data_IF_715446636302
#
_entry.id   IF_715446636302
#
_cell.length_a   1.000
_cell.length_b   1.000
_cell.length_c   1.000
_cell.angle_alpha   90.00
_cell.angle_beta   90.00
_cell.angle_gamma   90.00
#
_symmetry.space_group_name_H-M   'P 1'
#
loop_
_entity.id
_entity.type
_entity.pdbx_description
1 polymer ?
#
# COMPACT_ATOMS: atom_id res chain seq x y z
N UNK A 1 11.63 -22.28 28.87
CA UNK A 1 11.03 -21.79 27.77
C UNK A 1 9.93 -20.50 27.90
N UNK A 2 9.88 -19.58 27.14
CA UNK A 2 9.24 -18.53 26.51
C UNK A 2 7.62 -18.92 26.00
N UNK A 3 7.16 -18.24 26.25
CA UNK A 3 5.91 -18.16 25.37
C UNK A 3 5.64 -17.18 24.15
N UNK A 4 5.49 -17.54 23.43
CA UNK A 4 5.46 -16.57 21.84
C UNK A 4 3.55 -16.20 21.74
N UNK A 5 3.75 -14.91 22.01
CA UNK A 5 2.27 -14.23 22.02
C UNK A 5 1.93 -13.32 20.33
N UNK A 6 1.22 -14.13 19.49
CA UNK A 6 0.91 -13.56 18.50
C UNK A 6 -0.06 -12.01 18.94
N UNK A 7 0.01 -10.92 18.44
CA UNK A 7 -0.83 -9.59 18.89
C UNK A 7 -2.29 -10.16 18.01
N UNK A 8 -3.28 -9.51 18.71
CA UNK A 8 -4.50 -9.75 18.07
C UNK A 8 -4.60 -8.75 16.62
N UNK A 9 -4.78 -9.42 16.23
CA UNK A 9 -5.29 -9.06 14.75
C UNK A 9 -7.07 -8.93 14.67
N UNK A 10 -7.14 -8.17 13.37
CA UNK A 10 -8.36 -8.65 12.76
C UNK A 10 -8.89 -9.75 11.92
N UNK A 11 -10.25 -10.42 12.51
CA UNK A 11 -10.07 -11.70 11.34
C UNK A 11 -10.12 -11.03 9.41
N UNK A 12 -11.07 -10.10 9.53
CA UNK A 12 -11.11 -9.86 8.15
C UNK A 12 -11.32 -8.07 8.28
N UNK A 13 -11.14 -7.54 7.44
CA UNK A 13 -11.05 -5.92 7.34
C UNK A 13 -12.36 -5.70 6.00
N UNK A 14 -13.06 -4.70 6.02
CA UNK A 14 -13.98 -4.27 5.18
C UNK A 14 -13.23 -2.98 4.07
N UNK A 15 -13.96 -3.46 3.05
CA UNK A 15 -13.70 -2.04 2.14
C UNK A 15 -13.12 -0.83 2.14
N UNK A 16 -13.61 -0.64 3.17
CA UNK A 16 -13.89 1.16 3.51
C UNK A 16 -12.72 1.16 4.23
N UNK A 17 -12.08 0.22 5.25
CA UNK A 17 -10.58 0.71 5.42
C UNK A 17 -9.63 -0.10 4.88
N UNK A 18 -9.65 -0.89 4.29
CA UNK A 18 -8.57 -0.70 2.86
C UNK A 18 -8.41 0.64 1.89
N UNK A 19 -9.20 1.12 1.51
CA UNK A 19 -9.55 2.75 1.23
C UNK A 19 -9.23 3.20 1.77
N UNK A 20 -9.37 3.80 2.97
CA UNK A 20 -9.37 4.57 3.96
C UNK A 20 -7.88 4.60 4.21
N UNK A 21 -6.79 3.34 4.44
CA UNK A 21 -5.94 3.08 4.84
C UNK A 21 -4.87 4.11 3.20
N UNK A 22 -5.12 3.24 2.11
CA UNK A 22 -4.48 3.99 1.31
C UNK A 22 -4.50 5.58 0.79
N UNK A 23 -6.18 6.16 1.42
CA UNK A 23 -6.30 7.61 1.21
C UNK A 23 -4.86 8.17 2.50
N UNK A 24 -5.31 7.23 3.60
CA UNK A 24 -4.28 8.57 4.81
C UNK A 24 -2.86 8.10 3.95
N UNK A 25 -2.09 7.20 3.31
CA UNK A 25 -0.93 6.93 2.52
C UNK A 25 -0.54 8.56 1.63
N UNK A 26 -1.79 8.70 1.36
CA UNK A 26 -1.63 9.60 0.09
C UNK A 26 -2.00 8.90 -1.46
N UNK A 27 -2.65 7.92 -1.26
CA UNK A 27 -2.83 7.27 -2.66
C UNK A 27 -3.64 6.67 -3.17
N UNK A 28 -4.11 6.42 -4.30
CA UNK A 28 -5.35 6.59 -4.97
C UNK A 28 -5.94 5.09 -5.08
N UNK A 29 -6.65 4.76 -4.34
CA UNK A 29 -6.88 3.30 -4.01
C UNK A 29 -7.32 2.19 -5.15
N UNK A 30 -7.86 3.06 -6.48
CA UNK A 30 -8.00 2.20 -7.83
C UNK A 30 -6.34 2.59 -8.49
N UNK A 31 -5.66 2.92 -8.11
CA UNK A 31 -4.23 2.94 -8.81
C UNK A 31 -3.38 1.83 -8.56
N UNK A 32 -3.81 1.42 -7.14
CA UNK A 32 -2.93 0.35 -5.56
C UNK A 32 -2.90 -1.10 -6.29
N UNK A 33 -2.03 -1.65 -6.50
CA UNK A 33 -2.19 -3.03 -6.31
C UNK A 33 -1.44 -3.87 -5.11
N UNK A 34 -0.43 -2.96 -4.30
CA UNK A 34 -0.37 -3.86 -3.47
C UNK A 34 0.21 -2.95 -2.19
N UNK A 35 0.38 -2.87 -1.22
CA UNK A 35 0.72 -1.68 -0.61
C UNK A 35 2.10 -2.96 0.92
N UNK A 36 2.84 -2.66 0.89
CA UNK A 36 4.03 -3.04 2.23
C UNK A 36 4.55 -2.30 2.56
N UNK A 37 3.69 -2.26 4.15
CA UNK A 37 4.70 -1.03 5.12
C UNK A 37 5.48 -2.07 6.67
N UNK A 38 6.61 -1.15 6.10
CA UNK A 38 7.40 -1.93 6.75
C UNK A 38 8.01 -0.82 7.99
N UNK A 39 9.05 -0.56 8.40
CA UNK A 39 9.43 0.16 9.72
C UNK A 39 10.15 1.82 9.47
N UNK A 40 10.91 1.09 8.64
CA UNK A 40 11.58 2.40 7.46
C UNK A 40 11.18 2.43 5.96
N UNK A 41 10.13 1.78 6.04
CA UNK A 41 10.20 2.55 4.26
C UNK A 41 8.21 1.41 3.78
N UNK A 42 7.88 2.31 3.06
CA UNK A 42 6.00 1.86 2.37
C UNK A 42 6.95 1.60 0.77
N UNK A 43 6.12 -0.05 0.31
CA UNK A 43 7.25 -0.67 -0.94
C UNK A 43 5.43 -0.26 -1.28
N UNK A 44 5.10 0.15 -2.62
CA UNK A 44 3.98 0.05 -3.24
C UNK A 44 3.62 -0.18 -4.89
N UNK A 45 3.10 -0.93 -4.86
CA UNK A 45 2.61 -1.44 -6.85
C UNK A 45 2.06 -0.80 -6.79
N UNK A 46 1.95 -0.17 -8.29
CA UNK A 46 0.98 0.24 -8.50
C UNK A 46 0.36 0.63 -10.11
N UNK A 47 -0.44 0.40 -10.42
CA UNK A 47 -1.03 0.54 -12.11
C UNK A 47 -0.43 1.40 -12.78
N UNK A 48 -0.11 1.58 -13.57
CA UNK A 48 0.64 2.64 -15.08
C UNK A 48 -0.95 3.45 -15.06
N UNK A 49 -0.82 4.74 -15.25
CA UNK A 49 -2.23 5.18 -16.07
C UNK A 49 -2.08 5.70 -17.05
N UNK A 50 -2.70 5.20 -18.00
CA UNK A 50 -2.41 6.01 -19.58
C UNK A 50 -2.03 7.27 -19.72
N UNK A 51 -1.24 8.15 -20.35
CA UNK A 51 -1.44 9.55 -20.19
C UNK A 51 -2.39 10.46 -20.66
N UNK A 52 -3.42 9.86 -21.25
CA UNK A 52 -4.64 10.87 -21.89
C UNK A 52 -5.76 9.68 -21.11
N UNK A 53 -6.05 9.09 -20.62
CA UNK A 53 -7.29 9.08 -19.59
C UNK A 53 -6.76 8.15 -18.56
N UNK A 54 -8.16 7.96 -17.60
CA UNK A 54 -7.44 7.52 -16.42
C UNK A 54 -7.23 5.95 -16.59
N UNK A 55 -7.42 5.38 -17.82
CA UNK A 55 -7.38 3.65 -17.87
C UNK A 55 -5.98 3.49 -17.47
N UNK A 56 -6.31 1.80 -16.80
CA UNK A 56 -4.54 1.30 -16.99
C UNK A 56 -4.25 1.21 -18.33
N UNK A 57 -3.01 0.85 -18.12
CA UNK A 57 -1.91 0.96 -19.34
C UNK A 57 -1.89 -0.60 -19.54
N UNK A 58 -2.53 -1.53 -20.61
CA UNK A 58 -2.42 -2.74 -20.87
C UNK A 58 -1.26 -3.45 -21.27
N UNK A 59 -0.31 -4.37 -20.63
CA UNK A 59 0.59 -5.53 -20.85
C UNK A 59 0.10 -7.17 -21.17
N UNK A 60 0.72 -7.51 -22.23
CA UNK A 60 -0.15 -8.71 -22.39
C UNK A 60 -1.04 -9.14 -21.27
N UNK A 61 -1.23 -9.78 -20.68
CA UNK A 61 -1.88 -10.54 -20.17
C UNK A 61 -2.91 -9.65 -19.08
N UNK A 62 -2.02 -8.22 -18.70
CA UNK A 62 -2.41 -7.76 -17.25
C UNK A 62 -1.88 -6.41 -17.55
N UNK A 63 -1.89 -5.77 -16.68
CA UNK A 63 -1.21 -4.03 -16.72
C UNK A 63 0.09 -3.69 -16.30
N UNK A 64 0.66 -2.85 -17.32
CA UNK A 64 1.42 -2.22 -16.39
C UNK A 64 1.56 -2.21 -14.90
N UNK A 65 2.68 -2.21 -14.28
CA UNK A 65 2.66 -1.87 -12.86
C UNK A 65 4.27 -1.26 -12.53
N UNK A 66 4.33 -0.17 -11.45
CA UNK A 66 5.40 0.57 -11.14
C UNK A 66 5.20 -0.21 -10.06
N UNK A 67 6.70 0.06 -9.03
CA UNK A 67 7.47 0.00 -8.02
C UNK A 67 7.76 1.04 -7.82
N UNK A 68 7.08 1.35 -6.33
CA UNK A 68 7.60 2.39 -5.46
C UNK A 68 7.89 2.37 -3.94
N UNK A 69 9.29 2.96 -3.93
CA UNK A 69 9.84 2.69 -2.36
C UNK A 69 9.44 3.97 -1.71
N UNK A 70 8.68 4.45 -0.81
CA UNK A 70 8.70 5.83 -0.37
C UNK A 70 8.87 5.44 1.01
N UNK A 71 9.85 6.40 1.44
CA UNK A 71 10.78 6.67 2.95
C UNK A 71 10.05 6.65 3.99
N UNK A 72 10.01 6.38 4.96
CA UNK A 72 9.21 7.28 5.90
C UNK A 72 10.03 7.78 7.19
N UNK A 73 9.58 9.24 7.13
CA UNK A 73 10.23 9.78 8.53
C UNK A 73 9.79 9.79 9.66
N UNK A 74 10.88 9.33 10.80
CA UNK A 74 10.73 9.26 11.86
C UNK A 74 11.13 10.48 12.73
N UNK A 75 10.17 10.47 13.65
CA UNK A 75 9.68 11.67 14.63
C UNK A 75 10.74 11.66 15.72
N UNK A 76 11.89 11.64 16.23
CA UNK A 76 12.35 11.30 17.25
C UNK A 76 11.89 11.88 18.29
N UNK A 77 11.02 12.71 18.62
CA UNK A 77 10.47 13.21 20.18
C UNK A 77 9.05 12.27 20.34
N UNK A 78 9.02 11.33 19.59
CA UNK A 78 7.74 10.38 19.76
C UNK A 78 7.71 9.46 20.94
N UNK A 79 8.19 9.36 21.65
CA UNK A 79 8.66 8.62 22.17
C UNK A 79 7.13 8.21 23.37
#
# INVERSE_FOLDING_TARGET
MTDIRIPDTPDTLTEAQTINACKALGLNPKHVKEVRITPGRVDVELFAIHPEHEGRVPAGYGFVKIHVSIPVEWQEDDQ
#
